data_IF_367538457735
#
_entry.id   IF_367538457735
#
_cell.length_a   1.000
_cell.length_b   1.000
_cell.length_c   1.000
_cell.angle_alpha   90.00
_cell.angle_beta   90.00
_cell.angle_gamma   90.00
#
_symmetry.space_group_name_H-M   'P 1'
#
loop_
_entity.id
_entity.type
_entity.pdbx_description
1 polymer ?
#
# COMPACT_ATOMS: atom_id res chain seq x y z
N UNK A 1 -3.48 11.96 3.09
CA UNK A 1 -4.46 10.94 2.24
C UNK A 1 -5.55 10.12 3.33
N UNK A 2 -5.67 9.94 4.14
CA UNK A 2 -6.95 9.82 5.01
C UNK A 2 -7.21 10.64 5.88
N UNK A 3 -6.75 11.66 5.61
CA UNK A 3 -7.82 13.15 6.94
C UNK A 3 -8.22 13.46 5.16
N UNK A 4 -7.32 14.12 4.09
CA UNK A 4 -8.03 14.23 2.94
C UNK A 4 -8.87 13.77 2.03
N UNK A 5 -9.38 12.19 2.33
CA UNK A 5 -10.21 11.36 1.53
C UNK A 5 -11.40 11.44 2.66
N UNK A 6 -11.31 11.69 3.84
CA UNK A 6 -12.42 11.81 4.81
C UNK A 6 -13.15 12.89 4.45
N UNK A 7 -12.61 14.36 4.05
CA UNK A 7 -12.93 15.40 3.93
C UNK A 7 -13.88 15.33 2.74
N UNK A 8 -13.63 14.88 1.71
CA UNK A 8 -13.72 14.62 0.72
C UNK A 8 -15.23 14.03 0.65
N UNK A 9 -15.77 13.50 1.85
CA UNK A 9 -16.42 12.59 2.34
C UNK A 9 -16.60 11.28 2.33
N UNK A 10 -15.66 10.62 1.93
CA UNK A 10 -15.61 9.23 1.77
C UNK A 10 -15.26 8.41 3.11
N UNK A 11 -15.47 7.13 3.59
CA UNK A 11 -15.52 6.29 4.45
C UNK A 11 -14.42 6.14 4.60
N UNK A 12 -13.02 6.58 5.12
CA UNK A 12 -11.98 5.96 5.51
C UNK A 12 -11.63 5.67 6.44
N UNK A 13 -11.17 4.28 6.45
CA UNK A 13 -10.68 3.26 7.69
C UNK A 13 -9.08 2.82 7.64
N UNK A 14 -8.71 3.48 8.74
CA UNK A 14 -7.10 3.27 8.49
C UNK A 14 -7.02 1.74 9.87
N UNK A 15 -5.56 1.22 9.30
CA UNK A 15 -4.98 -0.12 10.32
C UNK A 15 -3.86 0.07 10.67
N UNK A 16 -3.59 -0.21 11.36
CA UNK A 16 -1.88 0.26 12.11
C UNK A 16 -1.38 -1.15 12.17
N UNK A 17 -1.63 -2.31 11.62
CA UNK A 17 -1.54 -3.59 11.29
C UNK A 17 -2.31 -4.67 10.40
N UNK A 18 -1.79 -5.40 10.15
CA UNK A 18 -2.07 -6.58 8.82
C UNK A 18 -3.58 -7.50 9.57
N UNK A 19 -3.43 -7.94 10.16
CA UNK A 19 -4.32 -8.34 10.76
C UNK A 19 -5.94 -7.89 11.08
N UNK A 20 -5.35 -6.74 11.94
CA UNK A 20 -6.60 -5.13 11.73
C UNK A 20 -7.41 -5.16 10.01
N UNK A 21 -6.22 -5.25 9.50
CA UNK A 21 -6.32 -4.76 7.69
C UNK A 21 -7.78 -5.35 7.33
N UNK A 22 -6.87 -7.30 7.79
CA UNK A 22 -7.82 -8.01 6.55
C UNK A 22 -9.24 -8.18 7.48
N UNK A 23 -9.04 -8.41 8.70
CA UNK A 23 -10.53 -8.47 9.29
C UNK A 23 -11.08 -7.12 9.05
N UNK A 24 -11.24 -5.77 8.82
CA UNK A 24 -11.86 -4.60 8.38
C UNK A 24 -12.09 -4.37 6.71
N UNK A 25 -11.47 -5.58 5.96
CA UNK A 25 -11.36 -5.83 4.60
C UNK A 25 -12.55 -6.59 4.37
N UNK A 26 -12.68 -7.81 5.46
CA UNK A 26 -13.92 -8.40 5.46
C UNK A 26 -15.11 -8.36 6.22
N UNK A 27 -14.89 -7.10 6.68
CA UNK A 27 -16.25 -6.76 7.17
C UNK A 27 -17.11 -5.29 6.35
N UNK A 28 -15.74 -4.64 5.95
CA UNK A 28 -16.39 -3.05 5.73
C UNK A 28 -16.09 -3.46 4.17
N UNK A 29 -15.91 -4.47 3.54
CA UNK A 29 -15.68 -4.95 1.58
C UNK A 29 -15.46 -3.62 1.33
N UNK A 30 -14.22 -3.12 1.30
CA UNK A 30 -13.98 -1.84 0.75
C UNK A 30 -14.34 -2.00 -1.46
N UNK A 31 -14.42 -0.87 -1.88
CA UNK A 31 -13.95 -1.09 -3.44
C UNK A 31 -12.45 -1.18 -3.93
N UNK A 32 -11.87 -0.25 -3.17
CA UNK A 32 -10.39 0.62 -3.18
C UNK A 32 -9.67 -0.06 -1.87
N UNK A 33 -8.44 -0.63 -1.75
CA UNK A 33 -7.49 -0.47 -0.40
C UNK A 33 -6.33 0.04 -0.90
N UNK A 34 -6.05 1.38 -0.33
CA UNK A 34 -4.48 1.98 -0.59
C UNK A 34 -3.72 1.43 0.39
N UNK A 35 -2.36 0.72 0.20
CA UNK A 35 -1.48 0.42 0.61
C UNK A 35 -0.34 1.40 1.11
N UNK A 36 0.57 1.64 1.96
CA UNK A 36 1.36 2.80 1.50
C UNK A 36 2.77 1.27 2.20
N UNK A 37 3.49 1.39 1.21
CA UNK A 37 4.89 0.18 1.29
C UNK A 37 5.89 0.71 2.11
N UNK A 38 5.66 1.95 2.51
CA UNK A 38 7.31 2.78 2.98
C UNK A 38 6.77 3.51 4.28
N UNK A 39 5.94 2.32 5.43
CA UNK A 39 5.56 3.23 6.56
C UNK A 39 6.35 2.25 7.96
N UNK A 40 7.55 2.87 8.44
CA UNK A 40 8.49 2.77 8.78
C UNK A 40 9.18 1.14 8.69
N UNK A 41 9.02 -0.17 9.61
CA UNK A 41 9.62 -1.10 9.95
C UNK A 41 8.48 -2.24 9.40
N UNK A 42 7.69 -1.69 8.65
CA UNK A 42 6.34 -2.93 8.08
C UNK A 42 6.43 -3.62 7.01
N UNK A 43 6.87 -4.54 6.63
CA UNK A 43 6.31 -5.09 5.03
C UNK A 43 4.83 -5.17 4.28
N UNK A 44 4.65 -3.87 3.80
CA UNK A 44 3.23 -4.35 3.21
C UNK A 44 3.36 -4.88 2.25
N UNK A 45 4.81 -5.54 1.52
CA UNK A 45 4.57 -6.05 0.68
C UNK A 45 3.72 -7.55 1.40
N UNK A 46 4.15 -8.35 2.36
CA UNK A 46 4.02 -9.11 3.07
C UNK A 46 2.21 -8.68 3.36
N UNK A 47 1.22 -7.85 3.78
CA UNK A 47 0.00 -7.11 3.95
C UNK A 47 -0.33 -8.13 2.48
N UNK A 48 0.16 -7.19 0.89
CA UNK A 48 -0.43 -6.92 0.14
C UNK A 48 -0.88 -8.43 -0.57
N UNK A 49 0.39 -9.60 -0.05
CA UNK A 49 0.41 -11.04 -0.34
C UNK A 49 -0.95 -11.55 0.22
N UNK A 50 -1.26 -11.17 1.64
CA UNK A 50 -2.71 -11.86 2.86
C UNK A 50 -3.89 -11.32 1.91
N UNK A 51 -3.48 -10.11 1.40
CA UNK A 51 -4.77 -9.87 0.64
C UNK A 51 -5.52 -10.16 -0.60
N UNK A 52 -4.02 -10.33 -1.17
CA UNK A 52 -4.19 -11.05 -2.45
C UNK A 52 -4.66 -12.71 -2.66
N UNK A 53 -4.06 -13.32 -1.81
CA UNK A 53 -4.90 -14.81 -1.35
C UNK A 53 -6.21 -14.51 -1.01
N UNK A 54 -6.69 -13.51 0.04
CA UNK A 54 -8.48 -14.24 0.13
C UNK A 54 -9.39 -13.00 -0.60
N UNK A 55 -9.08 -11.91 -1.55
CA UNK A 55 -9.30 -10.86 -1.91
C UNK A 55 -8.89 -10.52 -3.25
N UNK A 56 -8.56 -11.51 -4.03
CA UNK A 56 -7.94 -11.66 -5.51
C UNK A 56 -8.62 -10.41 -6.18
N UNK A 57 -9.85 -10.08 -6.61
CA UNK A 57 -10.70 -9.05 -7.18
C UNK A 57 -10.93 -7.93 -6.72
N UNK A 58 -10.29 -7.95 -5.60
CA UNK A 58 -10.03 -6.13 -4.65
C UNK A 58 -8.57 -5.51 -5.55
N UNK A 59 -9.05 -4.22 -5.95
CA UNK A 59 -8.22 -3.28 -6.50
C UNK A 59 -7.38 -2.93 -5.36
N UNK A 60 -5.74 -2.24 -5.69
CA UNK A 60 -4.88 -2.29 -4.32
C UNK A 60 -4.38 -1.52 -4.68
N UNK A 61 -4.14 0.09 -4.32
CA UNK A 61 -3.52 1.17 -4.82
C UNK A 61 -2.12 1.13 -3.83
N UNK A 62 -0.92 0.66 -4.37
CA UNK A 62 0.46 0.63 -3.84
C UNK A 62 0.89 2.32 -3.74
N UNK A 63 0.78 3.18 -2.80
CA UNK A 63 1.46 3.99 -2.38
C UNK A 63 2.62 3.75 -1.72
N UNK A 64 4.11 4.39 -2.40
CA UNK A 64 5.20 4.39 -2.06
C UNK A 64 5.39 5.73 -2.36
N UNK A 65 6.56 6.40 -1.32
CA UNK A 65 6.96 7.41 -2.08
C UNK A 65 8.39 7.19 -2.51
N UNK A 66 8.33 7.34 -3.48
CA UNK A 66 9.54 6.43 -4.78
C UNK A 66 10.83 7.46 -4.70
N UNK A 67 11.39 7.83 -3.47
CA UNK A 67 12.88 8.58 -3.07
C UNK A 67 13.62 7.21 -2.97
N UNK A 68 14.20 7.07 -4.41
CA UNK A 68 15.29 5.87 -4.85
C UNK A 68 14.55 4.81 -5.21
N UNK A 69 14.41 4.63 -6.60
CA UNK A 69 14.72 3.06 -7.53
C UNK A 69 14.97 4.03 -9.41
N UNK A 70 15.55 5.61 -9.05
CA UNK A 70 16.11 5.88 -9.93
C UNK A 70 17.28 6.46 -9.52
N UNK A 71 18.76 5.98 -9.80
CA UNK A 71 20.30 6.97 -9.59
C UNK A 71 20.80 5.38 -9.01
N UNK A 72 21.29 4.01 -9.31
CA UNK A 72 22.66 4.29 -9.09
C UNK A 72 23.30 4.77 -10.80
N UNK A 73 24.17 6.03 -10.29
CA UNK A 73 24.97 6.30 -11.70
C UNK A 73 26.24 5.68 -11.54
N UNK A 74 26.40 4.68 -11.06
CA UNK A 74 27.51 4.25 -11.08
C UNK A 74 27.43 2.69 -12.23
N UNK A 75 26.00 2.76 -12.89
CA UNK A 75 26.06 1.83 -14.06
C UNK A 75 26.45 2.33 -15.06
N UNK A 76 26.69 3.68 -15.08
CA UNK A 76 27.05 4.42 -16.41
C UNK A 76 28.57 4.24 -16.66
N UNK A 77 29.25 3.86 -15.96
CA UNK A 77 30.73 3.58 -15.97
C UNK A 77 30.81 2.10 -17.39
N UNK A 78 30.08 1.84 -17.87
CA UNK A 78 30.17 0.94 -18.90
C UNK A 78 29.94 1.45 -20.56
N UNK A 79 30.87 1.44 -21.32
CA UNK A 79 31.04 1.94 -22.49
C UNK A 79 30.98 3.26 -23.14
N UNK A 80 32.03 3.94 -22.67
CA UNK A 80 32.91 4.59 -24.18
C UNK A 80 34.20 4.60 -24.49
#
# INVERSE_FOLDING_TARGET
>A
YAEELAEEGHQVTTAASGRNLLRKIALLQPEVVVLDIKIGNYDGLELLQDIRNRHYSLPIILCSSYDKFKEDPRSIAADY
#
